data_IF_672965046816
#
_entry.id   IF_672965046816
#
_cell.length_a   1.000
_cell.length_b   1.000
_cell.length_c   1.000
_cell.angle_alpha   90.00
_cell.angle_beta   90.00
_cell.angle_gamma   90.00
#
_symmetry.space_group_name_H-M   'P 1'
#
loop_
_entity.id
_entity.type
_entity.pdbx_description
1 polymer ?
#
# COMPACT_ATOMS: atom_id res chain seq x y z
N UNK A 1 -58.01 -10.79 -21.30
CA UNK A 1 -58.03 -9.62 -21.47
C UNK A 1 -57.29 -9.46 -20.13
N UNK A 2 -56.02 -9.54 -19.64
CA UNK A 2 -55.67 -9.25 -18.50
C UNK A 2 -54.77 -7.56 -18.80
N UNK A 3 -55.44 -6.45 -18.18
CA UNK A 3 -54.74 -5.49 -18.60
C UNK A 3 -53.85 -5.48 -17.22
N UNK A 4 -52.53 -5.40 -17.59
CA UNK A 4 -51.99 -5.18 -17.14
C UNK A 4 -51.66 -3.45 -16.71
N UNK A 5 -52.21 -3.40 -15.87
CA UNK A 5 -51.89 -1.79 -14.95
C UNK A 5 -50.78 -1.74 -14.61
N UNK A 6 -49.98 -1.16 -15.31
CA UNK A 6 -48.69 0.09 -15.41
C UNK A 6 -49.30 1.09 -14.45
N UNK A 7 -49.20 1.23 -13.17
CA UNK A 7 -49.04 2.44 -12.85
C UNK A 7 -48.08 3.19 -12.93
N UNK A 8 -48.06 3.84 -13.91
CA UNK A 8 -47.30 5.03 -14.12
C UNK A 8 -46.35 5.97 -12.86
N UNK A 9 -46.51 5.48 -11.83
CA UNK A 9 -45.69 6.14 -10.47
C UNK A 9 -44.30 6.17 -10.63
N UNK A 10 -44.56 7.95 -11.33
CA UNK A 10 -43.56 8.46 -12.07
C UNK A 10 -41.75 8.16 -11.44
N UNK A 11 -41.30 7.67 -12.87
CA UNK A 11 -40.14 7.48 -12.38
C UNK A 11 -39.08 9.00 -11.97
N UNK A 12 -39.22 8.73 -10.75
CA UNK A 12 -37.93 10.38 -9.96
C UNK A 12 -36.87 9.82 -10.40
N UNK A 13 -36.39 10.10 -11.61
CA UNK A 13 -34.80 10.52 -11.73
C UNK A 13 -34.23 10.65 -9.71
N UNK A 14 -33.88 9.89 -9.27
CA UNK A 14 -33.27 10.12 -7.76
C UNK A 14 -31.47 10.15 -9.02
N UNK A 15 -31.14 11.70 -8.44
CA UNK A 15 -29.55 12.05 -9.00
C UNK A 15 -28.76 11.53 -7.11
N UNK A 16 -27.44 10.81 -7.83
CA UNK A 16 -26.82 10.66 -6.03
C UNK A 16 -25.80 11.47 -7.41
N UNK A 17 -24.63 12.43 -6.72
CA UNK A 17 -23.56 13.19 -7.33
C UNK A 17 -23.63 13.72 -8.46
N UNK A 18 -25.30 13.40 -9.27
CA UNK A 18 -25.37 14.44 -10.31
C UNK A 18 -25.65 12.76 -11.27
N UNK A 19 -25.44 12.08 -11.19
CA UNK A 19 -25.92 10.95 -11.80
C UNK A 19 -27.00 9.90 -11.60
N UNK A 20 -27.97 10.27 -12.55
CA UNK A 20 -29.96 9.75 -12.75
C UNK A 20 -28.93 8.02 -12.38
N UNK A 21 -30.50 7.82 -11.30
CA UNK A 21 -30.39 6.14 -10.55
C UNK A 21 -31.82 6.20 -11.03
N UNK A 22 -31.71 4.99 -12.53
CA UNK A 22 -32.70 4.72 -13.16
C UNK A 22 -33.37 3.29 -12.80
N UNK A 23 -34.19 3.57 -11.44
CA UNK A 23 -34.93 2.77 -11.06
C UNK A 23 -35.84 1.58 -12.18
N UNK A 24 -36.26 0.50 -12.23
CA UNK A 24 -35.53 -0.69 -11.32
C UNK A 24 -34.19 -1.34 -11.06
N UNK A 25 -33.20 -0.40 -12.11
CA UNK A 25 -32.05 -1.60 -12.26
C UNK A 25 -30.89 -0.70 -11.23
N UNK A 26 -30.50 -1.29 -10.58
CA UNK A 26 -28.89 -1.04 -10.30
C UNK A 26 -28.16 -0.32 -11.27
N UNK A 27 -27.19 0.89 -11.39
CA UNK A 27 -26.92 1.50 -12.12
C UNK A 27 -24.96 0.36 -12.46
N UNK A 28 -25.72 -0.65 -12.96
CA UNK A 28 -24.47 -1.32 -13.33
C UNK A 28 -23.61 -0.97 -13.75
N UNK A 29 -23.35 0.21 -14.64
CA UNK A 29 -21.69 0.84 -14.76
C UNK A 29 -21.50 1.76 -13.90
N UNK A 30 -21.98 1.94 -12.66
CA UNK A 30 -21.25 2.88 -12.16
C UNK A 30 -20.75 1.83 -10.72
N UNK A 31 -21.56 1.01 -10.65
CA UNK A 31 -21.49 -0.13 -9.68
C UNK A 31 -20.06 -1.00 -10.23
N UNK A 32 -19.94 -1.36 -11.55
CA UNK A 32 -18.61 -1.64 -12.14
C UNK A 32 -17.97 -1.08 -12.23
N UNK A 33 -18.04 0.28 -12.05
CA UNK A 33 -16.65 1.14 -12.07
C UNK A 33 -16.16 1.48 -10.33
N UNK A 34 -17.31 1.29 -9.76
CA UNK A 34 -16.63 1.70 -8.14
C UNK A 34 -16.14 0.12 -7.79
N UNK A 35 -16.51 -1.21 -8.65
CA UNK A 35 -16.04 -2.46 -7.68
C UNK A 35 -14.62 -2.34 -8.70
N UNK A 36 -14.19 -2.09 -9.83
CA UNK A 36 -13.02 -1.46 -10.68
C UNK A 36 -11.81 -0.58 -9.84
N UNK A 37 -12.48 0.11 -9.36
CA UNK A 37 -11.73 1.26 -8.93
C UNK A 37 -11.46 0.22 -7.66
N UNK A 38 -12.36 0.14 -6.68
CA UNK A 38 -11.93 -0.80 -5.22
C UNK A 38 -10.94 -1.81 -5.68
N UNK A 39 -10.85 -2.46 -6.88
CA UNK A 39 -9.90 -3.03 -7.15
C UNK A 39 -8.33 -3.03 -7.13
N UNK A 40 -8.67 -1.79 -8.07
CA UNK A 40 -7.56 -1.24 -8.47
C UNK A 40 -6.85 -0.24 -6.93
N UNK A 41 -7.34 -0.07 -5.89
CA UNK A 41 -6.75 0.49 -4.80
C UNK A 41 -6.80 -0.60 -3.49
N UNK A 42 -6.68 -1.94 -4.51
CA UNK A 42 -6.11 -3.06 -3.33
C UNK A 42 -4.42 -3.18 -3.56
N UNK A 43 -3.74 -2.61 -2.52
CA UNK A 43 -2.36 -3.35 -1.98
C UNK A 43 -2.19 -4.26 -1.34
N UNK A 44 -1.14 -5.02 -2.09
CA UNK A 44 -0.61 -6.19 -1.07
C UNK A 44 0.85 -5.94 -0.67
N UNK A 45 0.78 -6.16 0.58
CA UNK A 45 2.19 -6.35 1.57
C UNK A 45 2.65 -7.32 0.97
N UNK A 46 4.50 -6.83 0.66
CA UNK A 46 5.02 -7.65 0.16
C UNK A 46 6.31 -8.00 1.83
N UNK A 47 6.81 -9.23 1.64
CA UNK A 47 7.63 -9.33 3.02
C UNK A 47 8.97 -8.68 3.06
N UNK A 48 9.35 -8.42 4.38
CA UNK A 48 9.89 -7.15 4.74
C UNK A 48 11.46 -7.63 4.62
N UNK A 49 12.39 -6.48 4.07
CA UNK A 49 13.49 -6.11 3.92
C UNK A 49 14.45 -5.65 4.96
N UNK A 50 15.25 -6.04 5.10
CA UNK A 50 16.58 -5.51 5.66
C UNK A 50 17.65 -5.12 4.90
N UNK A 51 17.98 -3.99 4.77
CA UNK A 51 19.21 -3.68 4.00
C UNK A 51 20.35 -3.44 5.03
N UNK A 52 21.87 -3.86 4.93
CA UNK A 52 22.86 -3.53 5.79
C UNK A 52 23.61 -2.92 4.77
N UNK A 53 23.85 -1.35 4.92
CA UNK A 53 24.75 -0.95 4.25
C UNK A 53 26.26 -0.74 4.96
N UNK A 54 26.83 -1.22 4.58
CA UNK A 54 28.53 -1.34 5.20
C UNK A 54 28.99 0.04 5.18
N UNK A 55 29.44 0.66 4.30
CA UNK A 55 30.05 1.79 4.50
C UNK A 55 29.45 3.15 5.49
N UNK A 56 28.59 3.18 5.43
CA UNK A 56 27.48 4.08 6.42
C UNK A 56 27.19 3.30 7.68
N UNK A 57 27.45 2.09 7.97
CA UNK A 57 27.10 1.02 9.15
C UNK A 57 25.69 1.54 9.62
N UNK A 58 24.78 1.18 8.97
CA UNK A 58 23.20 1.06 8.87
C UNK A 58 22.65 0.24 8.65
N UNK A 59 21.22 -0.16 9.25
CA UNK A 59 20.69 -0.91 9.04
C UNK A 59 19.03 0.01 8.50
N UNK A 60 18.69 -0.58 7.19
CA UNK A 60 17.20 -0.20 6.46
C UNK A 60 16.20 -1.16 6.52
N UNK A 61 15.26 -0.73 7.58
CA UNK A 61 13.99 -1.40 6.95
C UNK A 61 13.47 -1.24 5.89
N UNK A 62 12.50 -1.90 4.79
CA UNK A 62 11.99 -1.84 3.81
C UNK A 62 10.72 -2.51 3.96
N UNK A 63 9.68 -1.60 3.71
CA UNK A 63 7.90 -2.28 4.17
C UNK A 63 7.45 -1.59 2.72
N UNK A 64 7.67 -3.07 1.64
CA UNK A 64 6.82 -2.78 0.52
C UNK A 64 5.65 -2.97 0.43
N UNK A 65 4.73 -2.19 -0.34
CA UNK A 65 3.61 -2.19 -0.83
C UNK A 65 3.43 -2.23 -2.70
N UNK A 66 2.89 -3.48 -2.77
CA UNK A 66 2.38 -3.44 -4.37
C UNK A 66 1.20 -3.10 -4.81
N UNK A 67 1.31 -2.85 -5.97
CA UNK A 67 -0.54 -2.43 -6.99
C UNK A 67 -0.98 -4.39 -6.97
N UNK A 68 -2.12 -4.18 -7.97
CA UNK A 68 -2.43 -5.09 -8.65
C UNK A 68 -1.49 -5.08 -9.70
N UNK A 69 -1.04 -4.19 -10.38
CA UNK A 69 0.05 -4.46 -11.35
C UNK A 69 1.61 -4.88 -10.94
N UNK A 70 1.60 -5.55 -9.62
CA UNK A 70 3.14 -5.69 -9.32
C UNK A 70 3.97 -4.47 -9.00
N UNK A 71 3.66 -3.02 -9.52
CA UNK A 71 4.55 -2.05 -8.97
C UNK A 71 4.38 -1.51 -7.25
N UNK A 72 5.44 -0.97 -7.33
CA UNK A 72 5.78 -0.64 -6.06
C UNK A 72 4.92 0.17 -5.59
N UNK A 73 3.93 0.69 -4.63
CA UNK A 73 2.95 1.67 -4.12
C UNK A 73 4.31 2.90 -2.95
N UNK A 74 4.36 3.81 -3.95
CA UNK A 74 5.49 4.66 -3.14
C UNK A 74 4.70 5.54 -1.80
N UNK A 75 3.23 5.37 -2.25
CA UNK A 75 2.53 6.48 -0.85
C UNK A 75 2.48 4.73 0.59
N UNK A 76 2.12 3.70 -0.09
CA UNK A 76 2.29 3.36 1.09
C UNK A 76 3.40 2.29 1.45
N UNK A 77 4.29 1.99 0.87
CA UNK A 77 5.98 1.64 1.02
C UNK A 77 6.41 2.29 1.83
N UNK A 78 7.53 2.31 2.87
CA UNK A 78 7.96 2.94 4.02
C UNK A 78 9.60 2.60 4.21
N UNK A 79 10.99 3.16 3.76
CA UNK A 79 11.84 2.73 4.43
C UNK A 79 12.26 3.36 5.66
N UNK A 80 12.66 3.06 6.86
CA UNK A 80 13.06 3.17 8.09
C UNK A 80 14.20 3.03 8.13
N UNK A 81 15.01 3.66 8.95
CA UNK A 81 16.34 3.40 9.46
C UNK A 81 15.88 2.79 10.94
N UNK A 82 16.88 1.96 11.09
CA UNK A 82 16.99 0.69 12.31
C UNK A 82 18.04 1.71 13.11
N UNK A 83 17.63 1.84 14.55
CA UNK A 83 18.83 2.65 15.29
C UNK A 83 19.83 1.79 15.98
N UNK A 84 20.08 0.24 15.28
CA UNK A 84 21.41 -0.39 15.35
C UNK A 84 22.29 -0.62 14.02
N UNK A 85 23.33 -0.46 14.68
CA UNK A 85 24.71 -0.29 13.77
C UNK A 85 25.18 -1.76 13.90
N UNK A 86 24.99 -2.10 11.97
CA UNK A 86 25.69 -3.17 11.43
C UNK A 86 27.22 -4.36 12.51
N UNK A 87 28.03 -2.85 12.59
CA UNK A 87 29.28 -3.21 13.64
C UNK A 87 29.09 -3.71 15.40
N UNK A 88 28.05 -3.17 15.51
CA UNK A 88 27.88 -3.53 17.07
C UNK A 88 26.70 -4.78 17.23
N UNK A 89 26.20 -5.17 16.10
CA UNK A 89 24.75 -5.76 15.86
C UNK A 89 25.31 -7.02 16.66
N UNK A 90 25.06 -8.03 16.99
CA UNK A 90 25.11 -9.76 17.74
C UNK A 90 24.15 -10.48 16.06
N UNK A 91 24.79 -11.58 16.18
CA UNK A 91 24.51 -12.48 15.01
C UNK A 91 22.65 -12.79 15.67
N UNK A 92 22.23 -12.58 16.99
CA UNK A 92 21.24 -13.06 17.84
C UNK A 92 20.25 -12.09 17.56
N UNK A 93 20.73 -11.14 17.49
CA UNK A 93 20.43 -9.41 17.22
C UNK A 93 19.68 -9.50 15.51
N UNK A 94 20.37 -9.90 15.03
CA UNK A 94 20.14 -9.63 13.46
C UNK A 94 19.05 -10.82 12.84
N UNK A 95 18.91 -12.28 14.14
CA UNK A 95 17.81 -13.26 13.37
C UNK A 95 16.21 -12.69 14.42
N UNK A 96 16.52 -11.20 15.02
CA UNK A 96 15.45 -10.87 15.65
C UNK A 96 14.83 -9.79 14.52
N UNK A 97 15.48 -9.23 13.57
CA UNK A 97 14.98 -8.41 12.15
C UNK A 97 13.38 -9.56 11.96
N UNK A 98 12.30 -8.63 11.33
CA UNK A 98 11.00 -9.06 10.81
C UNK A 98 11.76 -9.54 9.14
N UNK A 99 12.66 -9.27 8.73
CA UNK A 99 12.63 -9.22 7.58
C UNK A 99 14.17 -10.18 7.08
N UNK A 100 13.83 -10.53 5.92
CA UNK A 100 15.64 -10.66 4.91
C UNK A 100 16.53 -10.09 5.41
N UNK A 101 17.98 -10.40 5.95
CA UNK A 101 18.78 -9.11 5.68
C UNK A 101 19.48 -9.10 4.11
N UNK A 102 19.60 -8.37 3.56
CA UNK A 102 20.66 -8.26 2.57
C UNK A 102 21.64 -6.88 2.53
N UNK A 103 22.87 -7.48 1.91
CA UNK A 103 23.98 -6.38 2.39
C UNK A 103 24.04 -5.39 0.87
N UNK A 104 24.05 -4.44 1.27
CA UNK A 104 24.54 -3.18 -0.08
C UNK A 104 26.10 -2.51 0.74
N UNK A 105 26.70 -2.19 -0.86
CA UNK A 105 28.04 -1.43 -0.32
C UNK A 105 27.58 0.33 0.18
N UNK A 106 27.20 0.74 -0.23
CA UNK A 106 26.33 2.20 0.21
C UNK A 106 25.49 2.77 -0.17
N UNK A 107 24.93 3.61 0.73
CA UNK A 107 23.59 4.64 0.29
C UNK A 107 22.86 4.49 -0.86
N UNK A 108 24.13 4.97 -1.87
CA UNK A 108 23.78 5.68 -3.17
C UNK A 108 23.15 4.41 -3.72
N UNK A 109 23.38 3.34 -3.70
CA UNK A 109 23.20 1.51 -4.68
C UNK A 109 21.77 1.88 -3.82
N UNK A 110 21.25 1.74 -2.32
CA UNK A 110 20.64 1.58 -1.76
C UNK A 110 18.94 2.55 -2.38
N UNK A 111 19.40 3.56 -2.70
CA UNK A 111 18.72 4.59 -3.10
C UNK A 111 18.02 4.65 -4.44
N UNK A 112 18.88 3.71 -5.01
CA UNK A 112 18.65 3.84 -6.54
C UNK A 112 17.12 2.45 -6.33
N UNK A 113 17.56 1.38 -5.30
CA UNK A 113 16.65 0.30 -5.17
C UNK A 113 15.28 0.62 -4.35
N UNK A 114 15.14 1.64 -3.84
CA UNK A 114 14.32 2.22 -3.06
C UNK A 114 13.08 2.93 -3.32
N UNK A 115 11.75 2.50 -3.33
CA UNK A 115 10.47 3.00 -4.09
C UNK A 115 10.27 4.69 -3.61
N UNK A 116 10.86 4.99 -1.93
CA UNK A 116 10.23 5.76 -1.48
C UNK A 116 11.40 6.42 -0.59
N UNK A 117 11.56 7.31 -0.35
CA UNK A 117 12.48 8.40 0.62
C UNK A 117 13.04 7.23 2.14
N UNK A 118 13.88 7.60 2.86
CA UNK A 118 14.08 6.91 3.91
C UNK A 118 13.40 7.97 5.23
N UNK A 119 13.06 7.38 6.12
CA UNK A 119 12.45 8.17 7.87
C UNK A 119 13.27 7.48 8.64
N UNK A 120 13.47 8.33 9.31
CA UNK A 120 13.94 7.84 11.25
C UNK A 120 12.93 7.22 11.72
N UNK A 121 13.51 6.09 12.04
CA UNK A 121 12.64 5.28 13.03
C UNK A 121 12.50 6.30 14.79
N UNK A 122 11.54 7.12 14.91
CA UNK A 122 11.17 7.92 15.79
C UNK A 122 11.74 7.41 17.40
N UNK A 123 12.29 7.21 17.83
CA UNK A 123 12.45 5.98 19.04
C UNK A 123 11.24 6.82 20.28
N UNK A 124 10.39 5.86 20.71
CA UNK A 124 9.59 6.09 21.73
C UNK A 124 10.26 6.11 22.48
N UNK A 125 10.61 7.63 23.15
CA UNK A 125 11.38 7.68 24.53
C UNK A 125 9.89 7.33 25.66
N UNK A 126 10.18 6.01 26.04
CA UNK A 126 9.96 5.19 27.50
C UNK A 126 10.39 6.15 28.53
N UNK A 127 9.68 7.06 29.23
CA UNK A 127 10.30 7.83 30.38
C UNK A 127 9.86 7.04 31.63
#
# INVERSE_FOLDING_TARGET
>A
MELLDITFGMYCEQSIFGLSLLFPNLNFPLLLYLFHFMILCVHRKMPIIVYEVNKEDCFIQLERHRCLHLKDCRLLSKAIRLPHLPSKTTTKLRRNFEGRIVQVQDMKELESLLPCLIREKKQKSTA
#
